data_IF_544484294996
#
_entry.id   IF_544484294996
#
_cell.length_a   1.000
_cell.length_b   1.000
_cell.length_c   1.000
_cell.angle_alpha   90.00
_cell.angle_beta   90.00
_cell.angle_gamma   90.00
#
_symmetry.space_group_name_H-M   'P 1'
#
loop_
_entity.id
_entity.type
_entity.pdbx_description
1 polymer ?
#
# COMPACT_ATOMS: atom_id res chain seq x y z
N UNK A 1 6.88 38.52 14.65
CA UNK A 1 8.51 37.99 14.20
C UNK A 1 8.16 36.23 14.05
N UNK A 2 8.29 36.31 12.84
CA UNK A 2 8.55 34.88 12.51
C UNK A 2 9.44 33.99 13.22
N UNK A 3 9.60 33.09 14.05
CA UNK A 3 10.82 32.46 14.43
C UNK A 3 11.01 31.20 13.20
N UNK A 4 12.36 31.07 12.89
CA UNK A 4 12.96 30.68 12.05
C UNK A 4 12.99 29.03 12.25
N UNK A 5 11.97 28.25 11.05
CA UNK A 5 11.87 26.77 11.32
C UNK A 5 12.82 25.98 11.40
N UNK A 6 13.12 25.84 12.68
CA UNK A 6 14.74 24.66 12.97
C UNK A 6 14.22 23.96 12.76
N UNK A 7 15.53 23.77 11.27
CA UNK A 7 15.57 22.07 10.86
C UNK A 7 15.71 21.33 11.59
N UNK A 8 15.53 19.71 10.92
CA UNK A 8 15.97 18.43 11.70
C UNK A 8 17.27 18.85 11.62
N UNK A 9 17.81 18.92 10.39
CA UNK A 9 19.68 19.38 10.50
C UNK A 9 20.25 19.94 11.33
N UNK A 10 19.64 20.97 11.79
CA UNK A 10 19.99 21.95 12.51
C UNK A 10 19.78 21.50 13.91
N UNK A 11 18.55 20.60 14.58
CA UNK A 11 18.25 20.16 15.51
C UNK A 11 19.24 19.15 16.03
N UNK A 12 19.85 18.27 14.81
CA UNK A 12 20.94 16.78 15.09
C UNK A 12 22.29 17.81 15.68
N UNK A 13 22.52 18.77 14.69
CA UNK A 13 24.12 19.57 15.33
C UNK A 13 23.85 19.56 16.40
N UNK A 14 22.77 20.69 17.06
CA UNK A 14 22.87 21.25 18.39
C UNK A 14 22.57 20.17 19.21
N UNK A 15 21.97 19.12 18.85
CA UNK A 15 22.20 17.66 19.81
C UNK A 15 23.93 17.34 20.34
N UNK A 16 24.39 17.08 18.70
CA UNK A 16 25.56 16.90 18.96
C UNK A 16 27.12 17.50 20.04
N UNK A 17 26.40 18.95 19.35
CA UNK A 17 27.05 20.10 20.37
C UNK A 17 26.94 20.04 21.62
N UNK A 18 25.68 19.71 21.96
CA UNK A 18 24.85 19.52 23.54
C UNK A 18 25.74 18.55 23.71
N UNK A 19 26.03 16.99 23.48
CA UNK A 19 26.68 15.69 23.75
C UNK A 19 28.31 15.83 23.93
N UNK A 20 28.99 16.77 22.78
CA UNK A 20 30.36 16.99 23.20
C UNK A 20 30.45 17.64 24.65
N UNK A 21 29.48 19.27 24.79
CA UNK A 21 30.16 19.95 25.58
C UNK A 21 29.74 19.26 27.33
N UNK A 22 28.99 18.26 27.01
CA UNK A 22 28.46 17.83 28.69
C UNK A 22 28.66 16.04 28.31
N UNK A 23 29.88 15.64 27.76
CA UNK A 23 30.74 14.09 27.54
C UNK A 23 30.64 13.70 28.47
N UNK A 24 30.83 14.23 29.72
CA UNK A 24 31.08 13.63 31.03
C UNK A 24 29.89 13.26 31.76
N UNK A 25 28.44 13.70 31.86
CA UNK A 25 27.50 13.44 32.55
C UNK A 25 26.98 12.62 31.82
N UNK A 26 26.88 12.59 30.08
CA UNK A 26 26.50 11.40 29.75
C UNK A 26 26.72 10.42 29.37
N UNK A 27 28.37 9.84 29.57
CA UNK A 27 29.10 8.84 29.51
C UNK A 27 28.68 8.09 30.94
N UNK A 28 29.22 8.85 32.42
CA UNK A 28 28.70 8.78 33.41
C UNK A 28 27.34 7.86 33.79
N UNK A 29 26.64 8.98 32.74
CA UNK A 29 25.05 8.16 32.82
C UNK A 29 24.25 6.82 32.28
N UNK A 30 24.96 6.68 31.07
CA UNK A 30 24.39 5.77 29.91
C UNK A 30 25.33 5.18 29.13
N UNK A 31 26.59 5.31 29.54
CA UNK A 31 27.81 4.41 28.70
C UNK A 31 27.33 2.73 29.22
N UNK A 32 27.28 2.42 30.15
CA UNK A 32 27.30 1.25 31.16
C UNK A 32 25.97 0.62 30.17
N UNK A 33 25.06 1.25 29.92
CA UNK A 33 23.81 0.75 29.28
C UNK A 33 23.79 0.23 27.88
N UNK A 34 24.41 1.83 27.12
CA UNK A 34 24.03 1.75 25.56
C UNK A 34 25.84 1.79 24.74
N UNK A 35 26.57 1.81 25.67
CA UNK A 35 27.80 1.83 24.83
C UNK A 35 27.95 3.27 25.02
N UNK A 36 29.22 3.02 24.00
CA UNK A 36 30.25 4.75 24.46
C UNK A 36 29.68 5.60 23.85
N UNK A 37 29.78 6.54 24.14
CA UNK A 37 29.29 8.03 23.50
C UNK A 37 29.99 8.33 22.16
N UNK A 38 31.11 8.21 22.21
CA UNK A 38 32.23 8.57 20.83
C UNK A 38 31.24 8.19 19.99
N UNK A 39 31.21 7.13 19.99
CA UNK A 39 30.48 5.77 18.95
C UNK A 39 29.22 6.38 18.46
N UNK A 40 28.17 6.53 19.39
CA UNK A 40 26.89 6.99 19.44
C UNK A 40 27.08 8.79 18.57
N UNK A 41 28.00 9.74 19.07
CA UNK A 41 28.69 10.92 17.88
C UNK A 41 29.21 10.88 16.55
N UNK A 42 29.56 9.46 16.68
CA UNK A 42 29.71 8.97 14.83
C UNK A 42 28.58 8.75 14.51
N UNK A 43 27.90 8.07 14.66
CA UNK A 43 26.49 7.70 13.99
C UNK A 43 25.83 8.61 13.66
N UNK A 44 25.19 9.73 14.79
CA UNK A 44 24.61 11.09 14.76
C UNK A 44 25.05 11.74 13.23
N UNK A 45 26.43 11.82 13.48
CA UNK A 45 27.13 12.78 12.09
C UNK A 45 26.96 12.54 10.89
N UNK A 46 26.51 11.12 10.71
CA UNK A 46 25.98 10.35 9.26
C UNK A 46 24.56 10.91 9.06
N UNK A 47 24.06 11.25 8.03
CA UNK A 47 22.90 11.22 7.33
C UNK A 47 22.05 10.37 7.32
N UNK A 48 21.05 10.26 8.14
CA UNK A 48 19.72 9.54 7.98
C UNK A 48 20.14 8.01 9.28
N UNK A 49 21.05 8.39 9.75
CA UNK A 49 21.70 7.60 11.12
C UNK A 49 20.24 7.64 12.22
N UNK A 50 19.59 6.71 12.88
CA UNK A 50 18.53 6.32 13.49
C UNK A 50 19.21 6.57 14.97
N UNK A 51 18.27 7.70 15.49
CA UNK A 51 18.73 8.31 16.87
C UNK A 51 18.61 7.58 18.33
N UNK A 52 19.43 6.91 18.48
CA UNK A 52 19.33 6.46 19.94
C UNK A 52 19.06 7.06 21.33
N UNK A 53 19.30 6.56 22.48
CA UNK A 53 19.38 7.08 23.56
C UNK A 53 19.90 8.39 23.61
N UNK A 54 20.85 8.20 23.34
CA UNK A 54 21.79 9.78 24.10
C UNK A 54 21.66 11.00 23.04
N UNK A 55 21.06 10.93 22.20
CA UNK A 55 20.12 11.61 20.98
C UNK A 55 18.59 12.44 21.75
N UNK A 56 17.83 11.27 22.30
CA UNK A 56 16.79 11.79 22.85
C UNK A 56 16.95 12.47 24.26
N UNK A 57 18.31 11.75 25.12
CA UNK A 57 18.45 12.96 26.16
C UNK A 57 18.74 13.99 25.78
N UNK A 58 19.95 14.16 25.29
CA UNK A 58 19.90 15.58 24.52
C UNK A 58 19.32 16.67 24.18
N UNK A 59 18.37 15.78 23.12
CA UNK A 59 17.28 16.92 22.66
C UNK A 59 16.70 17.22 23.82
N UNK A 60 16.20 16.35 25.22
CA UNK A 60 15.66 17.15 26.00
C UNK A 60 16.33 18.64 26.41
N UNK A 61 17.81 18.75 26.67
CA UNK A 61 18.15 20.07 26.94
C UNK A 61 18.22 20.97 25.66
N UNK A 62 18.46 20.65 24.54
CA UNK A 62 18.48 21.44 23.88
C UNK A 62 16.91 21.99 22.88
N UNK A 63 15.64 21.00 23.46
CA UNK A 63 14.33 21.89 23.13
C UNK A 63 13.91 22.35 24.50
N UNK A 64 14.67 22.44 25.53
CA UNK A 64 14.25 22.79 27.09
C UNK A 64 12.71 21.89 26.95
N UNK A 65 12.82 20.55 27.13
CA UNK A 65 11.46 19.99 27.65
C UNK A 65 11.83 18.37 28.02
N UNK A 66 10.45 18.07 28.73
CA UNK A 66 10.31 16.66 29.08
C UNK A 66 10.46 15.96 28.04
N UNK A 67 10.87 14.35 27.73
CA UNK A 67 10.53 13.88 26.63
C UNK A 67 9.91 12.29 27.38
N UNK A 68 8.60 12.43 27.08
CA UNK A 68 8.51 11.02 27.87
C UNK A 68 8.39 10.15 26.23
N UNK A 69 9.39 9.04 26.62
CA UNK A 69 9.40 7.70 25.47
C UNK A 69 9.09 6.61 25.94
N UNK A 70 7.99 5.91 25.07
CA UNK A 70 6.95 4.96 24.71
C UNK A 70 7.67 3.64 23.96
N UNK A 71 8.35 2.46 24.78
CA UNK A 71 8.94 1.55 23.88
C UNK A 71 7.85 0.41 24.11
N UNK A 72 7.18 -0.48 22.38
CA UNK A 72 6.60 -1.42 22.66
C UNK A 72 6.43 -2.54 23.43
N UNK A 73 6.02 -3.08 24.27
CA UNK A 73 6.10 -4.38 25.33
C UNK A 73 6.63 -5.44 24.00
N UNK A 74 7.08 -5.60 22.97
CA UNK A 74 7.47 -6.23 22.20
C UNK A 74 8.99 -6.92 22.41
N UNK A 75 9.93 -8.28 22.82
CA UNK A 75 10.60 -8.69 22.88
C UNK A 75 11.73 -8.20 24.45
N UNK A 76 10.37 -7.44 24.59
CA UNK A 76 10.97 -6.68 26.19
C UNK A 76 11.66 -7.19 26.98
N UNK A 77 13.25 -6.34 27.17
CA UNK A 77 14.39 -6.87 27.88
C UNK A 77 14.43 -6.09 29.52
N UNK A 78 14.73 -6.26 30.59
CA UNK A 78 15.22 -5.70 31.88
C UNK A 78 15.31 -4.35 30.95
N UNK A 79 17.12 -4.25 30.27
CA UNK A 79 17.43 -3.39 30.23
C UNK A 79 16.90 -1.93 29.14
N UNK A 80 15.67 -2.54 28.48
CA UNK A 80 14.92 -1.78 27.43
C UNK A 80 14.03 -0.72 28.26
N UNK A 81 13.75 -1.06 29.60
CA UNK A 81 12.79 0.05 30.15
C UNK A 81 13.38 1.47 30.74
N UNK A 82 14.84 1.27 30.20
CA UNK A 82 15.17 3.09 30.05
C UNK A 82 14.40 3.54 29.29
N UNK A 83 14.41 3.00 28.04
CA UNK A 83 13.62 3.59 26.94
C UNK A 83 12.46 3.91 27.43
N UNK A 84 11.21 3.13 28.55
CA UNK A 84 10.25 3.44 28.59
C UNK A 84 10.11 4.52 30.14
N UNK A 85 10.65 5.72 29.83
CA UNK A 85 11.15 6.74 30.60
C UNK A 85 10.79 8.41 30.47
N UNK A 86 10.92 8.61 31.79
CA UNK A 86 10.76 10.36 31.13
C UNK A 86 11.76 11.05 31.36
N UNK A 87 12.22 11.33 30.48
CA UNK A 87 13.58 12.46 30.20
C UNK A 87 13.29 13.78 30.35
N UNK A 88 14.57 14.58 31.15
CA UNK A 88 14.28 15.75 32.46
C UNK A 88 15.62 16.74 31.56
N UNK A 89 15.82 17.93 31.29
CA UNK A 89 16.25 18.66 31.11
C UNK A 89 17.65 18.39 32.16
N UNK A 90 18.55 18.66 31.94
CA UNK A 90 19.97 18.79 33.32
C UNK A 90 19.95 20.00 33.76
N UNK A 91 19.17 20.02 35.11
CA UNK A 91 20.11 21.53 35.80
C UNK A 91 20.78 22.49 35.29
N UNK A 92 20.62 23.54 35.25
CA UNK A 92 19.65 24.62 35.78
C UNK A 92 18.91 24.59 34.91
N UNK A 93 18.60 23.69 33.51
CA UNK A 93 17.63 23.77 32.84
C UNK A 93 15.98 23.55 33.52
N UNK A 94 14.82 24.12 33.21
CA UNK A 94 13.22 23.78 33.63
C UNK A 94 12.58 23.83 31.91
N UNK A 95 12.39 22.63 32.11
CA UNK A 95 11.35 21.84 31.37
C UNK A 95 10.35 23.19 30.68
N UNK A 96 9.68 23.68 29.82
CA UNK A 96 9.11 24.35 29.00
C UNK A 96 7.74 23.65 28.64
N UNK A 97 7.35 22.31 28.48
CA UNK A 97 7.04 21.50 28.17
C UNK A 97 7.13 19.92 27.97
N UNK A 98 6.21 18.82 27.98
CA UNK A 98 6.13 17.61 27.54
C UNK A 98 6.13 17.20 26.47
N UNK A 99 6.68 16.43 25.45
CA UNK A 99 6.57 15.67 24.40
C UNK A 99 6.47 13.94 24.51
N UNK A 100 5.67 13.49 24.19
CA UNK A 100 5.66 11.77 23.93
C UNK A 100 6.22 11.67 22.44
N UNK A 101 7.00 10.46 22.72
CA UNK A 101 7.48 9.89 21.49
C UNK A 101 7.22 8.44 21.74
N UNK A 102 6.52 7.58 20.10
CA UNK A 102 6.93 5.99 20.47
C UNK A 102 7.66 5.86 19.19
N UNK A 103 8.50 4.51 20.25
CA UNK A 103 9.21 3.40 19.36
C UNK A 103 8.79 2.84 18.21
N UNK A 104 9.06 2.81 17.31
CA UNK A 104 8.15 2.10 16.34
C UNK A 104 9.23 1.58 14.83
N UNK A 105 8.72 0.84 14.10
CA UNK A 105 9.40 0.15 13.07
C UNK A 105 8.35 0.22 11.74
N UNK A 106 9.37 0.72 10.64
CA UNK A 106 8.64 1.06 9.51
C UNK A 106 7.79 0.05 8.56
N UNK A 107 8.95 -1.84 8.60
CA UNK A 107 8.24 -2.57 8.47
C UNK A 107 7.15 -3.20 9.14
N UNK A 108 6.26 -4.01 8.86
CA UNK A 108 5.19 -4.70 9.95
C UNK A 108 5.89 -5.97 11.12
N UNK A 109 5.64 -6.55 11.31
CA UNK A 109 6.42 -7.08 12.92
C UNK A 109 7.09 -8.44 12.29
N UNK A 110 6.70 -8.96 11.52
CA UNK A 110 6.94 -10.56 10.54
C UNK A 110 8.23 -9.96 10.09
N UNK A 111 8.12 -8.98 9.10
CA UNK A 111 9.21 -8.36 8.03
C UNK A 111 10.20 -8.03 9.14
N UNK A 112 10.17 -7.35 9.81
CA UNK A 112 11.17 -6.82 11.73
C UNK A 112 11.96 -7.79 11.41
N UNK A 113 11.01 -8.89 12.05
CA UNK A 113 11.77 -10.07 12.59
C UNK A 113 12.84 -10.84 12.00
N UNK A 114 12.39 -11.03 10.34
CA UNK A 114 12.92 -11.68 9.84
C UNK A 114 14.41 -10.96 8.79
N UNK A 115 14.50 -9.66 9.18
CA UNK A 115 15.76 -8.80 9.04
C UNK A 115 16.27 -8.80 10.45
N UNK A 116 15.94 -8.87 11.65
CA UNK A 116 16.85 -8.50 12.67
C UNK A 116 16.76 -10.33 13.24
N UNK A 117 17.01 -11.54 12.62
CA UNK A 117 17.39 -12.37 13.25
C UNK A 117 16.39 -12.95 14.20
N UNK A 118 15.10 -12.59 13.78
CA UNK A 118 14.06 -12.79 14.60
C UNK A 118 13.67 -12.21 16.29
N UNK A 119 14.47 -11.18 16.40
CA UNK A 119 14.13 -10.14 16.89
C UNK A 119 13.36 -8.76 16.86
N UNK A 120 12.47 -8.39 17.49
CA UNK A 120 12.24 -6.85 17.31
C UNK A 120 12.90 -6.04 17.73
N UNK A 121 13.26 -4.64 16.46
CA UNK A 121 14.11 -3.88 17.26
C UNK A 121 13.48 -2.53 16.49
N UNK A 122 13.23 -0.83 17.20
CA UNK A 122 13.06 -0.16 16.25
C UNK A 122 13.98 0.45 15.54
N UNK A 123 13.37 0.95 14.14
CA UNK A 123 14.36 2.02 13.34
C UNK A 123 13.67 3.41 13.51
N UNK A 124 12.66 3.74 14.11
CA UNK A 124 11.62 4.40 13.90
C UNK A 124 11.17 5.10 15.38
N UNK A 125 10.94 6.67 15.23
CA UNK A 125 9.96 6.62 16.54
C UNK A 125 8.92 7.64 15.72
N UNK A 126 7.91 8.13 16.15
CA UNK A 126 6.85 9.07 15.93
C UNK A 126 6.51 10.01 17.32
N UNK A 127 6.25 11.18 17.04
CA UNK A 127 5.49 12.17 17.90
C UNK A 127 4.22 11.72 18.39
N UNK A 128 3.87 10.88 19.55
CA UNK A 128 2.45 11.42 20.10
C UNK A 128 1.86 12.78 20.46
N UNK A 129 0.85 13.34 19.68
CA UNK A 129 0.26 14.30 19.86
C UNK A 129 -0.96 13.97 20.93
N UNK A 130 -0.75 14.37 21.81
CA UNK A 130 -1.31 15.05 23.05
C UNK A 130 -2.79 15.62 22.54
N UNK A 131 -3.13 14.91 22.17
CA UNK A 131 -4.67 15.64 22.31
C UNK A 131 -5.15 15.99 23.32
N UNK A 132 -5.23 17.25 23.55
CA UNK A 132 -5.90 17.92 24.72
C UNK A 132 -7.63 17.67 24.20
N UNK A 133 -7.83 16.44 24.42
CA UNK A 133 -9.41 16.62 24.80
C UNK A 133 -9.73 17.42 25.75
N UNK A 134 -10.34 18.35 25.77
CA UNK A 134 -11.08 19.19 25.95
C UNK A 134 -12.65 18.59 26.26
N UNK A 135 -12.37 17.03 26.33
CA UNK A 135 -13.61 16.34 26.60
C UNK A 135 -14.34 17.23 27.90
N UNK A 136 -15.26 17.98 28.44
CA UNK A 136 -16.19 18.23 29.77
C UNK A 136 -16.96 16.86 29.33
N UNK A 137 -16.88 15.95 30.47
CA UNK A 137 -18.16 15.26 30.68
C UNK A 137 -19.62 15.54 30.18
N UNK A 138 -19.83 15.16 28.89
CA UNK A 138 -21.00 14.91 29.08
C UNK A 138 -21.70 13.83 29.94
N UNK A 139 -22.67 14.35 30.73
CA UNK A 139 -22.79 13.00 31.43
C UNK A 139 -24.05 12.06 30.66
N UNK A 140 -23.95 12.31 29.47
CA UNK A 140 -25.63 11.39 28.69
C UNK A 140 -24.64 10.25 28.12
N UNK A 141 -23.60 10.05 28.00
CA UNK A 141 -23.13 8.39 27.43
C UNK A 141 -23.34 7.34 28.51
N UNK A 142 -23.96 6.59 28.44
CA UNK A 142 -23.91 5.02 29.10
C UNK A 142 -23.27 4.39 28.13
N UNK A 143 -22.46 3.61 28.43
CA UNK A 143 -21.81 2.33 27.71
C UNK A 143 -22.90 1.44 27.44
N UNK A 144 -22.67 1.13 25.92
CA UNK A 144 -23.95 -0.49 25.56
C UNK A 144 -22.43 -1.27 25.76
N UNK A 145 -22.60 -2.13 27.36
CA UNK A 145 -22.41 -3.26 27.00
C UNK A 145 -22.28 -4.32 25.88
N UNK A 146 -20.78 -4.60 25.43
CA UNK A 146 -20.72 -5.56 24.42
C UNK A 146 -21.13 -7.35 25.08
N UNK A 147 -22.04 -7.78 24.50
CA UNK A 147 -22.48 -8.50 24.97
C UNK A 147 -21.51 -9.72 23.98
N UNK A 148 -20.97 -10.83 24.21
CA UNK A 148 -20.29 -12.14 24.26
C UNK A 148 -20.96 -12.97 22.62
N UNK A 149 -20.51 -13.18 21.88
CA UNK A 149 -21.39 -13.55 20.80
C UNK A 149 -21.14 -15.26 21.60
N UNK A 150 -22.29 -15.75 20.94
CA UNK A 150 -22.08 -17.32 21.25
C UNK A 150 -21.91 -18.46 19.74
N UNK A 151 -21.62 -19.27 20.04
CA UNK A 151 -20.66 -20.28 19.39
C UNK A 151 -21.81 -20.72 18.19
N UNK A 152 -21.32 -20.97 16.52
CA UNK A 152 -21.84 -21.04 15.78
C UNK A 152 -22.28 -22.75 15.59
N UNK A 153 -23.13 -23.02 16.35
CA UNK A 153 -23.95 -24.21 15.47
C UNK A 153 -24.35 -24.85 14.13
N UNK A 154 -24.12 -25.63 13.63
CA UNK A 154 -24.28 -25.99 11.96
C UNK A 154 -25.87 -26.53 11.93
N UNK A 155 -26.39 -25.55 11.53
CA UNK A 155 -27.86 -26.21 10.94
C UNK A 155 -28.06 -26.10 9.33
N UNK A 156 -27.82 -27.22 8.05
CA UNK A 156 -27.96 -26.88 7.16
C UNK A 156 -30.04 -27.03 6.64
N UNK A 157 -30.17 -25.92 6.08
CA UNK A 157 -31.37 -25.88 5.42
C UNK A 157 -31.16 -25.67 4.33
N UNK A 158 -32.11 -26.64 3.05
CA UNK A 158 -31.96 -26.63 1.76
C UNK A 158 -33.46 -25.38 1.82
N UNK A 159 -33.64 -24.21 0.90
CA UNK A 159 -34.25 -23.80 0.33
C UNK A 159 -33.84 -23.17 -1.02
N UNK A 160 -34.43 -22.70 -2.27
CA UNK A 160 -33.69 -22.35 -3.53
C UNK A 160 -34.49 -20.78 -3.55
N UNK A 161 -33.51 -19.99 -3.55
CA UNK A 161 -33.63 -18.64 -3.52
C UNK A 161 -34.05 -18.41 -5.35
N UNK A 162 -35.05 -17.85 -5.85
CA UNK A 162 -35.36 -17.42 -6.84
C UNK A 162 -35.19 -16.00 -7.30
N UNK A 163 -34.09 -16.00 -7.68
CA UNK A 163 -33.36 -14.68 -8.59
C UNK A 163 -34.37 -14.44 -9.53
N UNK A 164 -34.85 -12.84 -8.99
CA UNK A 164 -35.48 -12.19 -10.27
C UNK A 164 -34.87 -11.58 -10.95
N UNK A 165 -34.92 -11.07 -12.37
CA UNK A 165 -33.85 -10.52 -13.25
C UNK A 165 -35.01 -9.68 -13.56
N UNK A 166 -34.37 -8.47 -13.76
CA UNK A 166 -35.01 -7.09 -14.28
C UNK A 166 -35.57 -7.36 -15.56
N UNK A 167 -36.67 -7.71 -15.79
CA UNK A 167 -37.25 -7.02 -17.15
C UNK A 167 -36.92 -5.08 -17.91
N UNK A 168 -35.87 -5.02 -18.31
CA UNK A 168 -35.77 -4.35 -19.19
C UNK A 168 -37.03 -4.13 -20.09
N UNK A 169 -37.29 -2.87 -20.64
CA UNK A 169 -38.24 -2.88 -21.94
C UNK A 169 -37.23 -2.98 -23.21
N UNK A 170 -37.30 -3.85 -24.20
CA UNK A 170 -37.01 -3.52 -24.95
C UNK A 170 -37.19 -2.27 -25.96
N UNK A 171 -35.60 -1.91 -26.26
CA UNK A 171 -35.56 -0.55 -27.03
C UNK A 171 -36.31 -1.02 -28.48
N UNK A 172 -36.86 0.36 -28.97
CA UNK A 172 -37.85 0.59 -29.68
C UNK A 172 -37.24 0.27 -31.32
N UNK A 173 -36.04 0.57 -31.84
CA UNK A 173 -35.45 0.43 -32.78
C UNK A 173 -35.39 -0.41 -33.70
N UNK A 174 -35.99 -2.33 -32.84
CA UNK A 174 -36.12 -3.29 -33.96
C UNK A 174 -37.47 -3.99 -34.36
N UNK A 175 -37.83 -2.46 -35.35
CA UNK A 175 -38.98 -2.92 -36.04
C UNK A 175 -39.21 -2.13 -37.71
N UNK A 176 -38.24 -2.21 -37.92
CA UNK A 176 -37.87 -1.85 -38.94
C UNK A 176 -36.85 -2.76 -39.97
N UNK A 177 -37.46 -3.54 -39.96
CA UNK A 177 -37.02 -4.56 -41.34
C UNK A 177 -38.32 -5.96 -41.33
N UNK A 178 -39.23 -5.99 -41.47
CA UNK A 178 -40.39 -7.02 -41.80
C UNK A 178 -40.76 -6.41 -43.35
N UNK A 179 -39.81 -6.69 -44.37
CA UNK A 179 -40.42 -6.99 -45.36
C UNK A 179 -40.22 -8.73 -45.45
N UNK A 180 -41.59 -9.07 -45.68
CA UNK A 180 -41.59 -10.76 -45.34
C UNK A 180 -40.96 -11.49 -46.68
N UNK A 181 -40.21 -12.01 -46.39
CA UNK A 181 -39.44 -13.41 -47.75
C UNK A 181 -39.60 -14.35 -46.89
N UNK A 182 -40.33 -15.51 -47.61
CA UNK A 182 -40.34 -16.38 -47.34
C UNK A 182 -39.06 -16.97 -46.78
N UNK A 183 -37.91 -17.11 -47.08
CA UNK A 183 -36.65 -17.70 -46.52
C UNK A 183 -36.34 -17.65 -44.76
N UNK A 184 -37.36 -16.09 -44.37
CA UNK A 184 -36.83 -16.10 -43.01
C UNK A 184 -37.63 -16.47 -41.97
N UNK A 185 -39.30 -17.38 -42.64
CA UNK A 185 -40.10 -17.91 -41.72
C UNK A 185 -38.91 -19.56 -41.44
N UNK A 186 -38.96 -20.23 -42.24
CA UNK A 186 -38.13 -21.27 -42.47
C UNK A 186 -36.97 -21.45 -41.95
N UNK A 187 -36.16 -20.39 -41.71
CA UNK A 187 -35.12 -20.04 -40.83
C UNK A 187 -35.22 -19.78 -39.26
N UNK A 188 -36.49 -18.89 -39.02
CA UNK A 188 -37.14 -19.20 -37.82
C UNK A 188 -37.52 -20.28 -37.00
N UNK A 189 -37.91 -21.08 -37.97
CA UNK A 189 -38.48 -22.42 -37.49
C UNK A 189 -37.44 -23.29 -37.39
N UNK A 190 -36.65 -22.98 -38.21
CA UNK A 190 -35.11 -23.76 -38.20
C UNK A 190 -34.64 -23.45 -36.57
N UNK A 191 -34.22 -22.25 -36.13
CA UNK A 191 -33.86 -21.80 -34.74
C UNK A 191 -34.28 -21.97 -33.98
N UNK A 192 -35.76 -21.44 -33.79
CA UNK A 192 -36.78 -22.35 -32.71
C UNK A 192 -36.34 -23.88 -32.36
N UNK A 193 -36.66 -24.63 -33.55
CA UNK A 193 -36.03 -26.38 -33.32
C UNK A 193 -35.04 -26.26 -32.68
N UNK A 194 -34.01 -26.04 -33.26
CA UNK A 194 -32.34 -26.14 -32.81
C UNK A 194 -32.31 -25.91 -31.31
N UNK A 195 -33.09 -24.17 -30.89
CA UNK A 195 -33.06 -23.92 -29.42
C UNK A 195 -33.84 -24.80 -28.18
N UNK A 196 -34.87 -25.36 -28.62
CA UNK A 196 -35.32 -26.51 -27.90
C UNK A 196 -34.83 -27.42 -27.83
N UNK A 197 -34.49 -28.29 -29.07
CA UNK A 197 -33.21 -29.27 -28.92
C UNK A 197 -32.28 -28.95 -27.84
N UNK A 198 -31.74 -27.61 -28.00
CA UNK A 198 -30.39 -27.02 -27.43
C UNK A 198 -31.15 -26.94 -25.50
N UNK A 199 -32.48 -26.64 -25.33
CA UNK A 199 -32.55 -26.83 -23.68
C UNK A 199 -32.86 -28.04 -23.36
N UNK A 200 -33.68 -29.03 -24.23
CA UNK A 200 -33.96 -30.65 -23.78
C UNK A 200 -32.91 -31.36 -23.45
N UNK A 201 -31.41 -30.89 -24.17
CA UNK A 201 -30.22 -31.86 -23.57
C UNK A 201 -29.96 -31.85 -22.74
N UNK A 202 -29.32 -33.03 -22.25
CA UNK A 202 -28.78 -33.71 -21.13
C UNK A 202 -27.59 -33.12 -21.29
N UNK A 203 -26.98 -32.36 -19.56
CA UNK A 203 -25.22 -31.92 -19.58
C UNK A 203 -24.57 -32.84 -20.13
N UNK A 204 -24.48 -34.43 -20.30
CA UNK A 204 -23.63 -35.31 -21.11
C UNK A 204 -23.71 -34.97 -22.73
N UNK A 205 -24.76 -35.11 -23.16
CA UNK A 205 -24.91 -34.90 -24.49
C UNK A 205 -24.77 -33.52 -25.05
N UNK A 206 -25.00 -32.27 -24.40
CA UNK A 206 -24.08 -31.13 -24.11
C UNK A 206 -22.49 -30.98 -24.48
N UNK A 207 -22.28 -32.18 -23.00
CA UNK A 207 -20.59 -31.74 -23.10
C UNK A 207 -19.91 -33.00 -24.73
N UNK A 208 -20.91 -33.53 -24.79
CA UNK A 208 -20.35 -34.51 -26.35
C UNK A 208 -20.42 -33.88 -27.92
N UNK A 209 -21.21 -33.23 -27.72
CA UNK A 209 -21.48 -31.89 -28.72
C UNK A 209 -20.62 -30.72 -28.95
N UNK A 210 -20.02 -30.18 -27.73
CA UNK A 210 -19.37 -29.43 -27.78
C UNK A 210 -17.97 -30.39 -27.74
N UNK A 211 -17.92 -31.25 -27.77
CA UNK A 211 -16.36 -31.95 -27.69
C UNK A 211 -16.39 -31.68 -28.91
N UNK A 212 -17.54 -32.43 -29.70
CA UNK A 212 -17.57 -32.29 -31.60
C UNK A 212 -16.54 -31.69 -31.95
N UNK A 213 -17.73 -30.05 -31.39
CA UNK A 213 -16.82 -28.88 -32.52
C UNK A 213 -15.89 -28.69 -31.64
N UNK A 214 -15.21 -28.86 -30.81
CA UNK A 214 -13.79 -28.51 -30.13
C UNK A 214 -12.59 -29.17 -31.02
N UNK A 215 -12.96 -30.45 -31.63
CA UNK A 215 -12.55 -31.68 -32.49
C UNK A 215 -12.46 -31.13 -33.75
N UNK A 216 -13.01 -30.79 -34.28
CA UNK A 216 -13.67 -30.17 -35.85
C UNK A 216 -12.81 -29.36 -35.99
N UNK A 217 -12.50 -27.99 -34.78
CA UNK A 217 -11.87 -26.73 -34.38
C UNK A 217 -11.10 -26.73 -34.67
N UNK A 218 -9.93 -27.70 -33.97
CA UNK A 218 -9.03 -28.33 -33.54
C UNK A 218 -8.42 -28.48 -35.28
N UNK A 219 -8.93 -29.88 -35.66
CA UNK A 219 -8.59 -30.14 -37.14
C UNK A 219 -8.45 -28.88 -38.42
N UNK A 220 -9.43 -27.97 -38.03
CA UNK A 220 -9.10 -27.19 -39.18
C UNK A 220 -8.34 -26.19 -38.93
N UNK A 221 -7.78 -25.83 -37.78
CA UNK A 221 -7.07 -25.09 -37.62
C UNK A 221 -5.52 -25.89 -37.93
N UNK A 222 -5.09 -27.06 -37.67
CA UNK A 222 -4.07 -27.64 -37.96
C UNK A 222 -3.77 -27.73 -39.58
N UNK A 223 -5.09 -27.93 -40.27
CA UNK A 223 -4.64 -27.90 -42.04
C UNK A 223 -5.23 -26.17 -42.20
N UNK A 224 -5.41 -25.26 -41.97
CA UNK A 224 -5.28 -23.59 -42.11
C UNK A 224 -3.76 -23.47 -42.60
N UNK A 225 -3.87 -22.28 -44.27
CA UNK A 225 -2.96 -22.35 -44.69
C UNK A 225 -2.11 -21.04 -43.61
N UNK A 226 -1.36 -20.22 -43.78
CA UNK A 226 -0.99 -19.12 -43.26
C UNK A 226 -1.84 -17.69 -43.70
N UNK A 227 -1.89 -18.01 -44.97
CA UNK A 227 -2.97 -16.65 -45.28
C UNK A 227 -4.43 -16.72 -44.55
N UNK A 228 -5.08 -17.99 -44.99
CA UNK A 228 -6.26 -18.01 -43.60
C UNK A 228 -5.64 -17.95 -42.27
N UNK A 229 -4.91 -18.35 -41.78
CA UNK A 229 -4.56 -18.02 -40.43
C UNK A 229 -4.59 -16.42 -40.06
N UNK A 230 -4.04 -15.86 -40.76
CA UNK A 230 -3.94 -14.27 -41.11
C UNK A 230 -5.17 -13.71 -40.79
N UNK A 231 -6.19 -14.03 -41.79
CA UNK A 231 -7.43 -13.33 -42.16
C UNK A 231 -7.84 -13.58 -40.85
N UNK A 232 -8.23 -15.10 -39.99
CA UNK A 232 -8.59 -15.44 -38.69
C UNK A 232 -7.84 -14.20 -37.81
N UNK A 233 -7.23 -14.37 -37.79
CA UNK A 233 -6.63 -13.45 -36.24
C UNK A 233 -6.49 -12.26 -36.45
N UNK A 234 -6.39 -11.75 -37.55
CA UNK A 234 -7.01 -10.34 -37.87
C UNK A 234 -8.75 -9.69 -37.75
N UNK A 235 -9.35 -10.94 -37.92
CA UNK A 235 -10.79 -11.22 -37.84
C UNK A 235 -11.14 -11.29 -36.19
N UNK A 236 -10.52 -12.37 -35.61
CA UNK A 236 -10.40 -12.34 -33.96
C UNK A 236 -9.65 -10.66 -33.17
N UNK A 237 -8.95 -9.76 -33.91
CA UNK A 237 -8.33 -8.57 -33.04
C UNK A 237 -9.07 -7.81 -33.11
N UNK A 238 -10.22 -7.66 -34.80
CA UNK A 238 -11.07 -6.74 -34.91
C UNK A 238 -12.10 -6.55 -33.76
N UNK A 239 -12.76 -7.90 -33.57
CA UNK A 239 -13.77 -8.32 -32.97
C UNK A 239 -13.49 -8.15 -31.10
N UNK A 240 -12.24 -8.40 -31.00
CA UNK A 240 -11.36 -7.96 -29.51
C UNK A 240 -11.52 -6.57 -29.39
N UNK A 241 -10.88 -5.83 -30.49
CA UNK A 241 -11.14 -4.03 -30.21
C UNK A 241 -12.71 -3.84 -30.41
N UNK A 242 -13.49 -4.24 -30.99
CA UNK A 242 -14.82 -4.06 -30.98
C UNK A 242 -15.47 -4.28 -29.56
N UNK A 243 -15.37 -5.11 -28.99
CA UNK A 243 -15.02 -5.81 -27.15
C UNK A 243 -15.34 -4.65 -26.09
N UNK A 244 -13.44 -4.92 -26.85
CA UNK A 244 -12.97 -3.32 -25.75
C UNK A 244 -13.85 -2.38 -25.57
N UNK A 245 -14.17 -1.54 -26.91
CA UNK A 245 -14.98 -0.28 -27.09
C UNK A 245 -15.96 -0.32 -26.69
N UNK A 246 -16.97 -1.19 -26.59
CA UNK A 246 -17.96 -1.73 -25.95
C UNK A 246 -18.30 -2.02 -24.69
N UNK A 247 -17.16 -2.06 -23.76
CA UNK A 247 -17.14 -2.95 -22.67
C UNK A 247 -17.78 -1.60 -21.43
N UNK A 248 -17.93 -1.83 -20.74
CA UNK A 248 -18.81 -1.27 -19.60
C UNK A 248 -17.32 -0.88 -18.57
N UNK A 249 -17.73 0.09 -17.58
CA UNK A 249 -16.65 0.29 -16.76
C UNK A 249 -16.20 -1.01 -15.46
N UNK A 250 -17.35 -1.52 -15.50
CA UNK A 250 -17.30 -2.48 -14.57
C UNK A 250 -16.78 -3.65 -15.07
N UNK A 251 -17.27 -4.16 -16.55
CA UNK A 251 -16.36 -5.60 -17.17
C UNK A 251 -14.46 -5.06 -17.39
N UNK A 252 -14.53 -3.85 -17.01
CA UNK A 252 -13.25 -3.17 -17.73
C UNK A 252 -12.33 -3.32 -16.73
N UNK A 253 -12.86 -2.79 -15.18
CA UNK A 253 -12.32 -2.81 -14.25
C UNK A 253 -12.29 -4.78 -13.46
N UNK A 254 -13.21 -5.58 -13.82
CA UNK A 254 -12.99 -7.10 -13.59
C UNK A 254 -11.95 -7.23 -14.43
N UNK A 255 -11.91 -7.16 -16.06
CA UNK A 255 -10.92 -7.61 -16.82
C UNK A 255 -9.83 -7.30 -16.68
N UNK A 256 -9.49 -6.23 -16.18
CA UNK A 256 -7.95 -5.76 -15.61
C UNK A 256 -7.91 -6.48 -14.37
N UNK A 257 -8.58 -6.56 -13.30
CA UNK A 257 -8.46 -7.40 -11.66
C UNK A 257 -7.93 -9.05 -12.29
N UNK A 258 -8.84 -9.30 -12.96
CA UNK A 258 -8.32 -10.31 -13.65
C UNK A 258 -7.06 -10.78 -14.39
N UNK A 259 -6.77 -9.70 -15.04
CA UNK A 259 -5.23 -9.75 -15.99
C UNK A 259 -4.37 -9.84 -14.45
N UNK A 260 -4.42 -8.72 -13.83
CA UNK A 260 -3.62 -8.14 -12.18
C UNK A 260 -3.19 -9.73 -11.73
N UNK A 261 -4.50 -10.15 -11.08
CA UNK A 261 -4.42 -11.44 -10.45
C UNK A 261 -3.77 -12.75 -11.23
N UNK A 262 -3.66 -12.86 -12.45
CA UNK A 262 -3.28 -13.78 -13.14
C UNK A 262 -1.48 -13.63 -13.39
N UNK A 263 -1.76 -12.60 -13.72
CA UNK A 263 0.27 -12.30 -13.73
C UNK A 263 0.75 -12.30 -12.14
N UNK A 264 0.37 -11.74 -11.49
CA UNK A 264 0.68 -11.79 -9.63
C UNK A 264 0.87 -13.52 -9.56
N UNK A 265 -0.14 -14.16 -10.07
CA UNK A 265 -0.18 -15.85 -9.66
C UNK A 265 1.31 -16.51 -10.21
N UNK A 266 1.60 -16.01 -11.98
CA UNK A 266 2.52 -16.48 -12.27
C UNK A 266 4.12 -16.00 -12.10
N UNK A 267 3.76 -14.67 -11.15
CA UNK A 267 5.36 -13.96 -10.80
C UNK A 267 5.40 -14.93 -9.25
N UNK A 268 4.94 -15.05 -8.59
CA UNK A 268 5.09 -15.69 -7.02
C UNK A 268 5.25 -17.50 -7.52
N UNK A 269 4.61 -18.31 -9.15
CA UNK A 269 5.14 -19.40 -9.11
C UNK A 269 6.48 -19.37 -10.17
N UNK A 270 7.18 -17.94 -10.54
CA UNK A 270 7.85 -18.22 -11.33
C UNK A 270 9.63 -19.36 -10.84
N UNK A 271 10.38 -19.72 -11.47
CA UNK A 271 11.41 -20.30 -11.16
C UNK A 271 12.09 -18.92 -11.33
N UNK A 272 13.74 -18.79 -10.50
CA UNK A 272 14.81 -17.87 -10.34
C UNK A 272 15.16 -17.70 -12.19
N UNK A 273 15.38 -18.63 -12.56
CA UNK A 273 15.70 -18.52 -13.93
C UNK A 273 14.78 -17.52 -14.74
N UNK A 274 13.18 -17.81 -14.61
CA UNK A 274 12.54 -17.58 -15.34
C UNK A 274 12.16 -15.90 -15.27
N UNK A 275 12.69 -15.93 -13.44
CA UNK A 275 12.42 -14.67 -13.10
C UNK A 275 13.96 -13.48 -13.60
N UNK A 276 14.74 -14.18 -13.70
CA UNK A 276 16.03 -13.36 -13.99
C UNK A 276 15.87 -13.15 -15.64
N UNK A 277 15.64 -13.90 -16.64
CA UNK A 277 15.13 -13.60 -17.83
C UNK A 277 14.42 -12.56 -18.17
N UNK A 278 13.14 -13.06 -17.57
CA UNK A 278 12.38 -11.38 -17.21
C UNK A 278 12.57 -10.01 -16.79
N UNK A 279 13.39 -10.30 -15.48
CA UNK A 279 13.97 -8.90 -15.49
C UNK A 279 15.17 -8.62 -16.42
N UNK A 280 15.88 -9.28 -17.07
CA UNK A 280 16.38 -9.02 -17.91
C UNK A 280 15.92 -8.62 -19.59
N UNK A 281 14.64 -9.37 -20.00
CA UNK A 281 14.32 -8.38 -20.85
C UNK A 281 13.55 -6.98 -20.55
N UNK A 282 13.37 -7.17 -19.66
CA UNK A 282 12.18 -5.79 -18.92
C UNK A 282 13.27 -4.53 -19.17
N UNK A 283 14.53 -4.57 -18.27
CA UNK A 283 16.16 -3.94 -19.01
C UNK A 283 15.89 -3.52 -19.94
N UNK A 284 16.52 -4.11 -21.02
CA UNK A 284 16.76 -4.48 -22.34
C UNK A 284 15.46 -3.68 -22.96
N UNK A 285 14.42 -4.10 -22.97
CA UNK A 285 13.28 -3.09 -23.45
C UNK A 285 13.27 -1.62 -22.56
N UNK A 286 13.10 -1.76 -21.29
CA UNK A 286 13.80 -0.13 -21.09
C UNK A 286 14.86 0.70 -21.60
N UNK A 287 15.89 0.28 -22.20
CA UNK A 287 17.64 0.37 -22.32
C UNK A 287 16.77 1.05 -23.66
N UNK A 288 16.18 -0.12 -24.96
CA UNK A 288 15.49 0.37 -26.37
C UNK A 288 14.79 1.53 -26.39
N UNK A 289 13.94 1.38 -25.15
CA UNK A 289 12.54 2.83 -25.42
C UNK A 289 13.69 4.00 -24.57
N UNK A 290 14.51 3.74 -23.79
CA UNK A 290 15.26 4.93 -23.48
C UNK A 290 16.17 5.68 -24.57
N UNK A 291 16.63 5.04 -25.66
CA UNK A 291 17.72 4.82 -26.73
C UNK A 291 16.62 5.91 -28.03
N UNK A 292 15.32 5.39 -28.02
CA UNK A 292 14.28 5.82 -29.30
C UNK A 292 13.70 6.99 -28.87
N UNK A 293 13.59 7.26 -27.40
CA UNK A 293 13.10 8.87 -26.90
C UNK A 293 13.23 9.79 -27.68
N UNK A 294 12.29 10.71 -28.15
CA UNK A 294 12.59 12.22 -28.71
C UNK A 294 12.69 12.95 -27.18
N UNK A 295 13.83 13.72 -27.54
CA UNK A 295 14.75 14.83 -26.33
C UNK A 295 12.98 15.41 -25.80
N UNK A 296 11.78 15.86 -26.03
CA UNK A 296 10.87 15.99 -25.03
C UNK A 296 10.60 15.47 -23.99
N UNK A 297 10.69 13.59 -25.16
CA UNK A 297 10.03 12.44 -23.65
C UNK A 297 10.66 12.78 -22.58
N UNK A 298 12.40 12.48 -23.13
CA UNK A 298 13.38 12.42 -22.14
C UNK A 298 13.60 13.43 -20.66
N UNK A 299 13.21 15.00 -21.30
CA UNK A 299 13.02 15.99 -20.47
C UNK A 299 11.73 15.62 -19.36
N UNK A 300 10.89 15.37 -20.42
CA UNK A 300 9.57 14.98 -19.35
C UNK A 300 9.86 13.90 -18.27
N UNK A 301 10.60 13.10 -18.39
CA UNK A 301 10.88 11.83 -17.84
C UNK A 301 11.40 12.17 -16.56
N UNK A 302 12.57 12.97 -17.45
CA UNK A 302 13.56 13.91 -15.84
C UNK A 302 13.26 14.43 -15.28
N UNK A 303 12.28 15.50 -15.60
CA UNK A 303 11.07 16.13 -14.73
C UNK A 303 10.66 15.63 -13.69
N UNK A 304 9.83 14.52 -14.31
CA UNK A 304 8.92 13.49 -13.84
C UNK A 304 9.66 13.09 -12.60
N UNK A 305 11.05 12.22 -12.54
CA UNK A 305 11.64 12.31 -11.86
C UNK A 305 12.52 13.10 -10.68
N UNK A 306 13.16 14.56 -10.90
CA UNK A 306 13.02 15.10 -10.20
C UNK A 306 12.18 15.49 -9.46
N UNK A 307 10.82 15.74 -10.14
CA UNK A 307 10.07 16.20 -8.93
C UNK A 307 9.25 14.75 -7.96
N UNK A 308 9.59 13.79 -8.19
CA UNK A 308 9.33 13.00 -7.76
C UNK A 308 9.89 12.56 -6.53
N UNK A 309 11.77 12.93 -6.98
CA UNK A 309 12.52 12.68 -6.00
C UNK A 309 12.30 14.42 -4.85
N UNK A 310 12.36 15.06 -5.49
CA UNK A 310 12.13 16.26 -4.59
C UNK A 310 10.90 16.18 -3.70
N UNK A 311 9.40 15.69 -4.74
CA UNK A 311 8.01 15.48 -3.42
C UNK A 311 8.87 14.00 -2.67
N UNK A 312 9.65 13.29 -2.50
CA UNK A 312 10.13 12.05 -1.58
C UNK A 312 10.66 13.06 -0.81
N UNK A 313 11.77 14.09 -0.86
CA UNK A 313 12.52 14.20 -0.12
C UNK A 313 11.81 15.63 0.74
N UNK A 314 10.39 16.56 0.17
CA UNK A 314 9.91 17.02 0.87
C UNK A 314 9.08 15.91 1.39
N UNK A 315 8.57 14.95 2.09
CA UNK A 315 7.18 13.88 2.46
C UNK A 315 8.54 13.87 3.57
N UNK A 316 9.50 13.50 3.39
CA UNK A 316 10.25 12.70 4.72
C UNK A 316 10.86 14.08 5.03
N UNK A 317 10.65 15.50 4.83
CA UNK A 317 10.86 16.73 5.50
C UNK A 317 9.78 17.24 6.03
N UNK A 318 8.56 16.94 5.58
CA UNK A 318 7.72 17.25 6.16
C UNK A 318 7.20 16.46 7.25
N UNK A 319 7.46 15.23 6.62
CA UNK A 319 7.02 14.22 8.25
C UNK A 319 8.12 14.97 9.43
N UNK A 320 9.32 15.07 9.06
CA UNK A 320 10.03 15.80 9.96
C UNK A 320 9.54 16.93 10.82
N UNK A 321 9.26 17.79 9.77
CA UNK A 321 8.44 19.17 9.98
C UNK A 321 7.27 19.19 10.83
N UNK A 322 6.11 17.98 10.40
CA UNK A 322 5.12 18.14 10.81
C UNK A 322 5.50 17.57 12.64
N UNK A 323 6.15 16.64 12.38
CA UNK A 323 6.57 15.83 14.20
C UNK A 323 7.33 17.72 14.62
N UNK A 324 8.09 18.10 13.94
CA UNK A 324 8.28 19.14 14.80
C UNK A 324 7.64 20.38 15.37
N UNK A 325 6.84 20.62 14.13
CA UNK A 325 5.56 21.86 14.46
C UNK A 325 4.84 21.67 15.36
N UNK A 326 3.99 20.43 15.40
CA UNK A 326 3.59 19.43 16.37
C UNK A 326 4.33 20.14 18.14
N UNK A 327 5.80 19.25 18.35
CA UNK A 327 6.52 19.36 19.26
C UNK A 327 6.59 20.83 19.60
N UNK A 328 6.73 22.13 18.81
CA UNK A 328 6.81 23.10 18.85
C UNK A 328 6.16 24.04 19.64
N UNK A 329 4.44 23.52 19.24
CA UNK A 329 3.11 24.17 18.91
C UNK A 329 2.78 23.78 20.45
N UNK A 330 3.16 22.59 20.95
CA UNK A 330 3.23 21.72 22.32
C UNK A 330 3.41 22.87 23.45
N UNK A 331 5.37 23.21 23.15
CA UNK A 331 5.69 24.10 24.03
C UNK A 331 5.14 25.74 24.52
N UNK A 332 5.01 26.07 23.12
CA UNK A 332 4.36 27.82 23.29
C UNK A 332 2.92 27.38 23.69
N UNK A 333 2.00 26.43 23.33
CA UNK A 333 0.84 26.58 24.11
C UNK A 333 0.24 26.57 25.46
N UNK A 334 1.49 25.91 26.44
CA UNK A 334 1.61 25.80 27.51
C UNK A 334 1.82 27.41 28.20
N UNK A 335 2.74 28.51 27.27
CA UNK A 335 2.73 29.75 27.86
C UNK A 335 1.52 30.22 27.89
N UNK A 336 0.63 30.41 27.61
CA UNK A 336 -0.31 31.36 27.45
C UNK A 336 -1.43 30.92 28.15
N UNK A 337 -1.57 29.71 29.09
CA UNK A 337 -2.36 29.33 30.41
C UNK A 337 -1.78 29.80 31.35
N UNK A 338 -2.01 31.06 31.71
CA UNK A 338 -1.49 31.51 33.66
C UNK A 338 -2.49 32.71 33.12
#
# INVERSE_FOLDING_TARGET
MNNPEVTPKELRVRTVVELLSNEAHYNNMYSSIIGPLNLAIQGICKNYTFSELYEIVALCNVLKCNIRSIYPNLDFREYMAIFNNIFKPTPPLIANGEITIFWCHTLDEVDARAVNNGTWSPNHFVPLLSFLINHKPDDSYIPTTMTLTPEKKTFKNNVPTQIRIPEFPSSPNRRLRTEINPENELAQLIASKETQKEQDNTKTQRQSRLEKKREWARSNRSNETNEQRQKRLEKQKNRNKVNRLIETEEQRQSRLKNVRERTQSIRRNETEEQRQSRLQNDRERTQSIRRNETEEQRQSRLRNVRERTQSIRRNETFFLTFIFIVLINKVDSSKYKR
#
